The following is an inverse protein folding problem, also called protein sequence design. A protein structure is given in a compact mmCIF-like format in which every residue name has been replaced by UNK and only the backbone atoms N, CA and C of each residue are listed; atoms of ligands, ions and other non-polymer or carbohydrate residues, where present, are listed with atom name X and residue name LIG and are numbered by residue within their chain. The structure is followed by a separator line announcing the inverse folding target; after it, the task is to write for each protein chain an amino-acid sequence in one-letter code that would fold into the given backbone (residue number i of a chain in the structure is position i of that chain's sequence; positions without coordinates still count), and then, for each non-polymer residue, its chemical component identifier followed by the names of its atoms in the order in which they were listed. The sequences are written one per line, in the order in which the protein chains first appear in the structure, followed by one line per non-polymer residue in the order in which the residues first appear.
data_IF_113295008308
#
_entry.id   IF_113295008308
#
_cell.length_a   1.000
_cell.length_b   1.000
_cell.length_c   1.000
_cell.angle_alpha   90.00
_cell.angle_beta   90.00
_cell.angle_gamma   90.00
#
_symmetry.space_group_name_H-M   'P 1'
#
loop_
_entity.id
_entity.type
_entity.pdbx_description
1 polymer ?
#
# COMPACT_ATOMS: atom_id res chain seq x y z
N UNK A 1 -30.01 -30.27 52.05
CA UNK A 1 -29.83 -29.49 51.83
C UNK A 1 -28.59 -28.89 50.45
N UNK A 2 -27.68 -28.28 51.00
CA UNK A 2 -26.57 -28.13 50.26
C UNK A 2 -26.10 -28.63 49.34
N UNK A 3 -26.23 -30.77 49.98
CA UNK A 3 -25.97 -32.24 48.92
C UNK A 3 -26.37 -31.42 47.75
N UNK A 4 -28.11 -31.54 47.56
CA UNK A 4 -28.42 -31.16 46.10
C UNK A 4 -27.67 -29.98 45.18
N UNK A 5 -27.91 -28.84 46.32
CA UNK A 5 -27.76 -27.66 45.40
C UNK A 5 -26.01 -27.82 44.62
N UNK A 6 -25.05 -28.69 45.82
CA UNK A 6 -23.17 -28.98 45.04
C UNK A 6 -23.80 -30.16 43.57
N UNK A 7 -24.35 -30.81 43.51
CA UNK A 7 -25.02 -31.98 42.94
C UNK A 7 -25.51 -31.25 41.51
N UNK A 8 -26.35 -30.77 42.09
CA UNK A 8 -26.65 -29.66 40.37
C UNK A 8 -25.61 -28.74 40.22
N UNK A 9 -24.98 -27.81 40.88
CA UNK A 9 -23.82 -27.38 40.23
C UNK A 9 -23.02 -27.60 39.46
N UNK A 10 -22.44 -28.34 39.92
CA UNK A 10 -21.71 -29.45 39.38
C UNK A 10 -22.39 -30.24 37.96
N UNK A 11 -23.37 -30.35 37.63
CA UNK A 11 -23.94 -30.46 36.60
C UNK A 11 -24.16 -29.60 35.21
N UNK A 12 -23.99 -28.16 35.90
CA UNK A 12 -24.87 -26.91 35.62
C UNK A 12 -23.02 -26.04 34.91
N UNK A 13 -22.11 -26.26 35.91
CA UNK A 13 -20.65 -26.23 35.47
C UNK A 13 -20.23 -26.44 34.10
N UNK A 14 -20.36 -27.30 33.58
CA UNK A 14 -19.95 -28.05 32.34
C UNK A 14 -20.55 -27.15 31.24
N UNK A 15 -22.08 -27.10 31.31
CA UNK A 15 -22.85 -26.35 30.54
C UNK A 15 -23.03 -25.03 30.15
N UNK A 16 -22.50 -24.38 31.52
CA UNK A 16 -22.15 -22.98 31.65
C UNK A 16 -20.98 -23.02 30.54
N UNK A 17 -19.85 -23.55 30.30
CA UNK A 17 -18.49 -23.36 30.39
C UNK A 17 -18.59 -23.70 29.23
N UNK A 18 -19.12 -24.97 28.52
CA UNK A 18 -19.67 -25.00 26.87
C UNK A 18 -20.30 -23.53 26.11
N UNK A 19 -21.32 -23.25 27.02
CA UNK A 19 -22.13 -21.47 26.35
C UNK A 19 -21.25 -21.00 26.30
N UNK A 20 -20.39 -20.68 27.13
CA UNK A 20 -19.30 -19.42 27.64
C UNK A 20 -18.16 -19.53 26.03
N UNK A 21 -18.19 -20.61 25.79
CA UNK A 21 -16.75 -21.47 24.88
C UNK A 21 -17.21 -20.76 23.23
N UNK A 22 -18.59 -21.19 23.37
CA UNK A 22 -19.40 -21.41 21.99
C UNK A 22 -19.51 -20.00 21.60
N UNK A 23 -20.07 -19.09 22.55
CA UNK A 23 -20.22 -17.41 22.63
C UNK A 23 -18.67 -16.84 22.41
N UNK A 24 -17.54 -17.18 22.38
CA UNK A 24 -16.35 -16.67 22.60
C UNK A 24 -16.16 -17.24 20.83
N UNK A 25 -16.02 -18.49 20.04
CA UNK A 25 -15.86 -18.80 18.97
C UNK A 25 -16.92 -17.84 18.19
N UNK A 26 -17.74 -17.60 18.61
CA UNK A 26 -18.69 -17.09 17.94
C UNK A 26 -18.27 -15.34 17.46
N UNK A 27 -18.10 -14.95 18.64
CA UNK A 27 -17.38 -13.50 19.03
C UNK A 27 -15.84 -13.57 17.94
N UNK A 28 -15.44 -14.66 18.11
CA UNK A 28 -14.34 -14.58 17.08
C UNK A 28 -14.24 -14.61 15.49
N UNK A 29 -15.23 -15.47 15.22
CA UNK A 29 -15.91 -15.67 13.83
C UNK A 29 -16.76 -14.28 13.22
N UNK A 30 -17.20 -13.24 14.32
CA UNK A 30 -17.58 -12.11 13.35
C UNK A 30 -16.64 -11.65 13.45
N UNK A 31 -15.70 -11.59 14.26
CA UNK A 31 -14.27 -10.19 14.31
C UNK A 31 -13.52 -10.86 13.05
N UNK A 32 -13.63 -11.95 12.80
CA UNK A 32 -12.88 -11.92 11.40
C UNK A 32 -13.18 -11.97 10.10
N UNK A 33 -15.15 -12.22 10.05
CA UNK A 33 -15.75 -11.48 9.25
C UNK A 33 -15.70 -10.33 9.22
N UNK A 34 -15.46 -8.99 10.13
CA UNK A 34 -15.53 -7.99 10.13
C UNK A 34 -13.94 -7.53 9.55
N UNK A 35 -13.05 -8.18 9.85
CA UNK A 35 -11.81 -8.43 9.18
C UNK A 35 -11.70 -7.76 8.39
N UNK A 36 -12.25 -9.21 7.20
CA UNK A 36 -11.76 -9.63 6.17
C UNK A 36 -12.55 -8.53 5.07
N UNK A 37 -13.38 -8.03 5.81
CA UNK A 37 -14.21 -6.87 4.55
C UNK A 37 -13.69 -5.22 4.77
N UNK A 38 -13.43 -4.92 5.90
CA UNK A 38 -12.73 -4.20 6.58
C UNK A 38 -11.44 -3.77 6.16
N UNK A 39 -10.04 -4.84 6.48
CA UNK A 39 -8.78 -4.65 6.21
C UNK A 39 -8.60 -3.82 4.65
N UNK A 40 -9.11 -4.49 3.60
CA UNK A 40 -9.06 -4.19 2.19
C UNK A 40 -9.37 -2.42 1.67
N UNK A 41 -10.79 -2.13 2.61
CA UNK A 41 -11.08 -0.53 2.90
C UNK A 41 -10.08 -0.01 3.09
N UNK A 42 -9.78 -0.43 4.48
CA UNK A 42 -8.68 0.31 4.77
C UNK A 42 -7.04 0.40 3.86
N UNK A 43 -6.74 -0.25 3.26
CA UNK A 43 -5.65 -0.66 1.74
C UNK A 43 -6.25 0.59 1.19
N UNK A 44 -7.05 0.41 0.64
CA UNK A 44 -7.90 1.70 -0.30
C UNK A 44 -7.82 2.86 -0.23
N UNK A 45 -8.09 3.29 1.25
CA UNK A 45 -8.20 4.51 1.64
C UNK A 45 -6.53 4.96 1.60
N UNK A 46 -5.60 4.24 2.40
CA UNK A 46 -4.34 4.55 2.32
C UNK A 46 -3.68 4.67 1.03
N UNK A 47 -4.24 4.05 -0.11
CA UNK A 47 -3.44 4.14 -1.27
C UNK A 47 -3.92 5.37 -1.96
N UNK A 48 -5.49 5.66 -1.58
CA UNK A 48 -5.71 7.19 -2.54
C UNK A 48 -5.05 7.98 -1.62
N UNK A 49 -5.01 8.36 0.11
CA UNK A 49 -4.17 9.04 0.20
C UNK A 49 -2.38 9.48 0.03
N UNK A 50 -2.36 8.39 -0.27
CA UNK A 50 -1.04 7.93 -0.92
C UNK A 50 -0.93 8.89 -2.16
N UNK A 51 -1.59 8.44 -2.89
CA UNK A 51 -1.68 9.18 -4.48
C UNK A 51 -1.66 10.91 -4.20
N UNK A 52 -2.54 11.29 -3.59
CA UNK A 52 -3.19 12.67 -3.17
C UNK A 52 -2.07 13.57 -3.16
N UNK A 53 -0.86 12.77 -2.11
CA UNK A 53 0.06 13.04 -1.12
C UNK A 53 1.12 13.63 -2.44
N UNK A 54 1.35 12.64 -3.41
CA UNK A 54 2.04 12.41 -4.19
C UNK A 54 1.71 14.00 -5.18
N UNK A 55 0.23 13.51 -5.41
CA UNK A 55 -0.29 14.81 -6.63
C UNK A 55 0.75 16.24 -6.08
N UNK A 56 -0.35 16.01 -4.56
CA UNK A 56 0.66 17.54 -4.20
C UNK A 56 1.92 17.64 -3.83
N UNK A 57 2.80 16.97 -3.62
CA UNK A 57 4.36 16.93 -3.92
C UNK A 57 4.52 17.17 -5.24
N UNK A 58 4.23 16.91 -6.24
CA UNK A 58 4.20 16.82 -7.93
C UNK A 58 3.75 19.02 -8.43
N UNK A 59 2.52 19.12 -7.74
CA UNK A 59 2.47 20.71 -8.14
C UNK A 59 3.22 21.04 -7.55
N UNK A 60 4.02 21.23 -6.01
CA UNK A 60 4.45 22.31 -5.24
C UNK A 60 5.84 22.53 -6.10
N UNK A 61 6.48 21.29 -7.50
CA UNK A 61 7.83 21.18 -8.08
C UNK A 61 7.43 21.60 -9.08
N UNK A 62 5.79 22.11 -9.72
CA UNK A 62 6.42 22.44 -10.89
C UNK A 62 6.05 21.43 -11.92
N UNK A 63 5.46 20.24 -11.28
CA UNK A 63 5.47 19.11 -12.79
C UNK A 63 4.09 18.45 -13.38
N UNK A 64 3.08 19.33 -12.82
CA UNK A 64 1.65 19.34 -12.73
C UNK A 64 1.66 18.73 -14.26
N UNK A 65 1.65 19.53 -15.08
CA UNK A 65 1.71 19.31 -16.48
C UNK A 65 2.17 17.97 -17.19
N UNK A 66 3.44 17.51 -16.59
CA UNK A 66 4.00 16.56 -17.65
C UNK A 66 3.22 15.46 -17.62
N UNK A 67 3.02 15.19 -18.94
CA UNK A 67 2.23 14.19 -19.92
C UNK A 67 2.44 12.84 -19.30
N UNK A 68 3.60 12.13 -18.34
CA UNK A 68 3.85 11.22 -18.13
C UNK A 68 3.43 11.01 -16.96
N UNK A 69 3.45 11.55 -15.87
CA UNK A 69 2.92 12.50 -14.90
C UNK A 69 1.76 11.78 -14.75
N UNK A 70 0.64 12.86 -15.72
CA UNK A 70 -0.90 12.63 -15.88
C UNK A 70 -0.98 11.55 -16.26
N UNK A 71 -0.60 10.91 -16.93
CA UNK A 71 -1.13 9.40 -17.83
C UNK A 71 -0.72 8.49 -16.22
N UNK A 72 0.05 8.25 -15.54
CA UNK A 72 0.23 7.46 -14.50
C UNK A 72 -0.46 7.76 -13.56
N UNK A 73 -1.09 8.70 -13.12
CA UNK A 73 -2.05 9.65 -12.33
C UNK A 73 -3.26 9.05 -12.56
N UNK A 74 -3.53 8.98 -13.86
CA UNK A 74 -5.02 9.07 -14.15
C UNK A 74 -5.15 7.11 -14.32
N UNK A 75 -3.89 6.76 -14.56
CA UNK A 75 -3.96 4.77 -14.56
C UNK A 75 -4.41 4.88 -12.94
N UNK A 76 -3.40 5.00 -11.77
CA UNK A 76 -3.69 4.74 -10.60
C UNK A 76 -4.88 5.00 -10.03
N UNK A 77 -5.25 6.46 -10.34
CA UNK A 77 -7.02 6.49 -9.99
C UNK A 77 -7.97 5.77 -10.69
N UNK A 78 -8.21 5.87 -11.74
CA UNK A 78 -9.26 4.45 -12.47
C UNK A 78 -8.99 3.19 -11.54
N UNK A 79 -7.94 2.74 -10.98
CA UNK A 79 -7.81 1.86 -10.83
C UNK A 79 -8.32 2.15 -9.14
N UNK A 80 -8.05 2.60 -8.74
CA UNK A 80 -8.29 3.25 -7.24
C UNK A 80 -10.19 3.35 -6.74
N UNK A 81 -10.72 4.09 -7.75
CA UNK A 81 -12.18 4.97 -8.05
C UNK A 81 -13.20 3.61 -8.53
N UNK A 82 -13.00 2.62 -9.18
CA UNK A 82 -13.48 1.45 -9.66
C UNK A 82 -14.07 0.48 -8.58
N UNK A 83 -15.17 0.21 -9.30
CA UNK A 83 -15.97 -1.19 -8.19
C UNK A 83 -16.46 -2.41 -9.33
N UNK A 84 -15.75 -3.26 -8.96
CA UNK A 84 -14.80 -4.09 -7.87
C UNK A 84 -13.44 -3.05 -8.19
N UNK A 85 -12.40 -3.28 -7.24
CA UNK A 85 -10.66 -2.90 -7.05
C UNK A 85 -10.00 -3.59 -6.33
N UNK A 86 -9.34 -4.12 -7.92
CA UNK A 86 -8.16 -5.10 -7.65
C UNK A 86 -6.86 -3.87 -6.67
N UNK A 87 -6.74 -4.36 -5.62
CA UNK A 87 -5.66 -3.59 -4.49
C UNK A 87 -4.38 -3.92 -5.11
N UNK A 88 -3.99 -5.12 -5.79
CA UNK A 88 -2.45 -5.72 -6.01
C UNK A 88 -2.37 -5.01 -7.08
N UNK A 89 -3.62 -4.52 -8.30
CA UNK A 89 -2.91 -3.86 -9.42
C UNK A 89 -2.97 -2.11 -8.93
N UNK A 90 -3.98 -1.70 -8.25
CA UNK A 90 -3.85 -0.39 -8.02
C UNK A 90 -2.27 -0.05 -6.84
N UNK A 91 -2.24 -1.14 -6.25
CA UNK A 91 -1.53 -0.38 -5.62
C UNK A 91 0.10 -0.98 -6.65
N UNK A 92 0.55 -1.32 -7.37
CA UNK A 92 1.22 -1.13 -8.64
C UNK A 92 1.22 -0.03 -9.26
N UNK A 93 -0.05 0.72 -9.61
CA UNK A 93 0.26 1.83 -10.22
C UNK A 93 0.08 3.33 -9.92
N UNK A 94 0.11 2.91 -8.24
CA UNK A 94 0.66 4.00 -7.38
C UNK A 94 1.94 3.68 -7.26
N UNK A 95 2.69 2.52 -6.93
CA UNK A 95 3.83 2.64 -6.97
C UNK A 95 4.66 3.13 -8.07
N UNK A 96 4.13 3.09 -9.31
CA UNK A 96 4.68 3.01 -11.06
C UNK A 96 4.26 4.81 -11.27
N UNK A 97 3.75 5.78 -10.31
CA UNK A 97 3.32 7.05 -10.20
C UNK A 97 4.41 7.30 -9.32
N UNK A 98 4.80 6.81 -8.31
CA UNK A 98 5.92 7.27 -7.29
C UNK A 98 7.04 6.98 -7.77
N UNK A 99 7.21 6.17 -8.50
CA UNK A 99 8.41 6.06 -9.25
C UNK A 99 9.02 6.92 -10.34
N UNK A 100 7.95 7.24 -11.15
CA UNK A 100 8.17 8.55 -12.10
C UNK A 100 8.18 9.71 -11.33
N UNK A 101 7.99 10.12 -10.68
CA UNK A 101 7.78 11.19 -9.43
C UNK A 101 9.40 11.49 -8.91
N UNK A 102 9.87 10.20 -8.39
CA UNK A 102 11.13 10.37 -7.40
C UNK A 102 11.96 10.42 -8.82
N UNK A 103 11.78 9.90 -9.96
CA UNK A 103 12.83 9.85 -11.63
C UNK A 103 12.75 11.11 -11.67
N UNK A 104 11.99 12.10 -12.06
CA UNK A 104 12.05 13.99 -12.29
C UNK A 104 12.10 14.53 -11.33
N UNK A 105 11.84 14.47 -9.96
CA UNK A 105 12.74 15.19 -9.35
C UNK A 105 14.36 14.69 -8.68
N UNK A 106 14.63 14.00 -9.36
CA UNK A 106 16.60 13.53 -8.69
C UNK A 106 16.48 14.60 -9.85
N UNK A 107 17.97 15.25 -9.08
CA UNK A 107 18.48 16.69 -9.99
C UNK A 107 19.60 15.88 -10.87
N UNK A 108 19.09 16.33 -12.03
CA UNK A 108 19.79 16.42 -13.49
C UNK A 108 21.18 16.71 -12.97
N UNK A 109 22.43 16.12 -12.75
CA UNK A 109 23.27 15.92 -12.71
C UNK A 109 24.10 16.23 -14.17
N UNK A 110 24.70 17.43 -14.30
CA UNK A 110 24.62 18.06 -15.75
C UNK A 110 26.21 16.94 -16.43
N UNK A 111 26.12 16.08 -17.32
CA UNK A 111 26.73 15.73 -17.98
C UNK A 111 28.04 16.82 -17.75
N UNK A 112 29.13 16.59 -16.75
CA UNK A 112 30.52 17.18 -16.81
C UNK A 112 31.44 16.96 -18.44
N UNK A 113 32.29 18.06 -19.10
CA UNK A 113 32.31 18.31 -20.25
C UNK A 113 33.41 16.77 -20.30
N UNK A 114 33.33 15.87 -21.11
CA UNK A 114 34.11 14.97 -21.85
C UNK A 114 35.15 16.04 -22.64
N UNK A 115 36.28 16.72 -21.81
CA UNK A 115 37.68 17.43 -22.65
C UNK A 115 37.95 16.15 -23.24
N UNK A 116 38.04 16.13 -24.67
CA UNK A 116 38.58 14.92 -25.39
C UNK A 116 39.80 15.41 -25.11
N UNK A 117 40.85 13.96 -24.22
CA UNK A 117 42.27 13.87 -24.44
C UNK A 117 42.67 13.59 -25.60
N UNK A 118 42.96 14.47 -26.33
CA UNK A 118 43.42 14.33 -27.82
C UNK A 118 45.16 14.85 -27.52
N UNK A 119 46.16 14.30 -27.42
CA UNK A 119 47.70 14.40 -27.69
C UNK A 119 47.91 13.42 -28.01
N UNK A 120 48.20 13.52 -29.55
CA UNK A 120 48.34 12.13 -30.78
C UNK A 120 49.68 12.04 -29.69
N UNK A 121 49.70 9.96 -29.89
CA UNK A 121 51.03 9.79 -30.52
C UNK A 121 50.75 9.18 -31.67
N UNK A 122 52.12 9.32 -32.98
CA UNK A 122 52.50 9.12 -33.59
C UNK A 122 53.67 9.96 -34.18
N UNK A 123 55.26 9.86 -34.31
CA UNK A 123 55.77 8.54 -35.28
C UNK A 123 56.34 9.12 -35.95
N UNK A 124 57.88 9.19 -35.91
CA UNK A 124 58.88 8.75 -37.16
C UNK A 124 59.66 10.31 -37.60
N UNK A 125 60.90 10.21 -38.51
CA UNK A 125 61.73 9.93 -38.79
C UNK A 125 63.05 10.14 -38.35
N UNK A 126 64.17 8.78 -38.39
CA UNK A 126 65.62 9.30 -38.76
C UNK A 126 66.11 8.63 -40.32
#
# INVERSE_FOLDING_TARGET
SDHRRHAQWHRLSPLLEALEQEAEDELLRARESLTSVTAPLAVRAELRGRLDAYKAKVARHGLAEDPLLIERYDAARRMLWSAPCDLRVAEQAVLRYQHAVAELLQPHRPDGPQDGRGAGGQGESR
#
